data_IF_758946532086
#
_entry.id   IF_758946532086
#
_cell.length_a   1.000
_cell.length_b   1.000
_cell.length_c   1.000
_cell.angle_alpha   90.00
_cell.angle_beta   90.00
_cell.angle_gamma   90.00
#
_symmetry.space_group_name_H-M   'P 1'
#
loop_
_entity.id
_entity.type
_entity.pdbx_description
1 polymer ?
#
# COMPACT_ATOMS: atom_id res chain seq x y z
N UNK A 1 -12.54 3.94 4.16
CA UNK A 1 -12.29 3.77 2.52
C UNK A 1 -13.79 3.57 2.01
N UNK A 2 -14.13 4.64 0.76
CA UNK A 2 -15.39 4.30 1.06
C UNK A 2 -14.95 4.10 -1.57
N UNK A 3 -14.65 2.91 -1.71
CA UNK A 3 -13.92 2.54 -3.22
C UNK A 3 -15.30 2.27 -3.54
N UNK A 4 -15.65 3.01 -4.74
CA UNK A 4 -16.86 3.26 -5.52
C UNK A 4 -16.41 2.22 -7.62
N UNK A 5 -14.93 2.71 -7.00
CA UNK A 5 -14.13 1.67 -8.92
C UNK A 5 -12.79 1.44 -8.50
N UNK A 6 -13.17 0.19 -9.26
CA UNK A 6 -11.48 -0.72 -9.03
C UNK A 6 -9.94 0.13 -9.14
N UNK A 7 -10.10 0.81 -10.22
CA UNK A 7 -9.24 1.94 -10.35
C UNK A 7 -8.83 2.31 -9.51
N UNK A 8 -9.64 2.79 -8.28
CA UNK A 8 -9.30 3.28 -7.24
C UNK A 8 -7.73 2.90 -6.33
N UNK A 9 -8.14 1.69 -6.83
CA UNK A 9 -7.19 0.65 -5.86
C UNK A 9 -5.48 0.79 -6.20
N UNK A 10 -5.43 1.74 -7.45
CA UNK A 10 -4.44 1.75 -7.98
C UNK A 10 -3.19 2.47 -7.45
N UNK A 11 -3.88 3.47 -6.45
CA UNK A 11 -2.97 4.30 -5.54
C UNK A 11 -2.46 3.57 -4.52
N UNK A 12 -2.25 1.97 -4.42
CA UNK A 12 -1.52 1.24 -3.39
C UNK A 12 -1.69 1.21 -2.32
N UNK A 13 -2.42 2.25 -1.63
CA UNK A 13 -2.63 2.61 -0.13
C UNK A 13 -3.65 1.65 0.53
N UNK A 14 -4.48 1.21 -0.39
CA UNK A 14 -5.36 -0.33 0.33
C UNK A 14 -4.62 -1.20 0.63
N UNK A 15 -3.81 -1.71 -0.48
CA UNK A 15 -2.94 -2.60 -0.28
C UNK A 15 -1.76 -2.87 0.66
N UNK A 16 -0.93 -2.00 1.03
CA UNK A 16 -0.65 -0.95 2.28
C UNK A 16 -1.37 -1.45 3.52
N UNK A 17 -2.62 -0.89 3.61
CA UNK A 17 -3.42 -1.18 4.78
C UNK A 17 -3.39 -2.36 4.76
N UNK A 18 -4.25 -3.52 4.13
CA UNK A 18 -4.17 -5.10 3.96
C UNK A 18 -3.10 -5.53 4.58
N UNK A 19 -1.94 -5.50 4.29
CA UNK A 19 -0.72 -6.00 4.53
C UNK A 19 -0.72 -6.00 5.93
N UNK A 20 -0.36 -3.94 6.72
CA UNK A 20 -0.61 -4.46 7.70
C UNK A 20 -1.64 -4.90 8.67
N UNK A 21 -2.86 -4.92 8.11
CA UNK A 21 -3.91 -5.99 8.81
C UNK A 21 -3.33 -7.46 8.65
N UNK A 22 -3.27 -8.06 7.97
CA UNK A 22 -2.44 -9.41 7.48
C UNK A 22 -1.05 -9.95 8.33
N UNK A 23 -0.75 -8.99 8.57
CA UNK A 23 0.75 -9.32 9.21
C UNK A 23 1.45 -7.61 10.17
N UNK A 24 0.78 -7.75 11.27
CA UNK A 24 1.08 -6.96 12.14
C UNK A 24 2.39 -6.21 12.20
N UNK A 25 2.56 -4.98 12.25
CA UNK A 25 4.02 -3.58 12.14
C UNK A 25 4.43 -4.31 11.23
N UNK A 26 3.85 -4.78 9.80
CA UNK A 26 4.54 -5.05 8.57
C UNK A 26 4.83 -3.96 7.61
N UNK A 27 3.90 -2.62 7.63
CA UNK A 27 4.31 -1.41 7.08
C UNK A 27 4.02 -0.57 8.10
N UNK A 28 4.83 0.58 7.99
CA UNK A 28 4.58 2.09 8.45
C UNK A 28 3.67 2.66 7.97
N UNK A 29 2.40 3.02 8.44
CA UNK A 29 1.17 3.04 7.28
C UNK A 29 1.36 4.88 7.82
N UNK A 30 2.28 5.34 8.65
CA UNK A 30 2.48 7.04 8.17
C UNK A 30 2.75 7.27 7.15
N UNK A 31 3.62 6.40 6.49
CA UNK A 31 4.43 6.63 5.35
C UNK A 31 3.38 6.69 4.44
N UNK A 32 2.39 5.90 4.23
CA UNK A 32 1.46 5.92 3.22
C UNK A 32 0.71 7.00 2.47
N UNK A 33 0.76 7.12 1.29
CA UNK A 33 -0.38 8.74 1.09
C UNK A 33 -1.46 7.75 0.66
N UNK A 34 -2.36 8.58 1.74
CA UNK A 34 -3.82 8.08 1.49
C UNK A 34 -5.08 8.84 0.56
N UNK A 35 -4.66 9.95 0.49
CA UNK A 35 -5.18 10.91 -0.50
C UNK A 35 -4.49 10.98 -1.84
N UNK A 36 -3.94 10.19 -2.32
CA UNK A 36 -2.99 10.50 -3.36
C UNK A 36 -3.83 10.97 -4.56
N UNK A 37 -3.62 11.78 -5.52
CA UNK A 37 -3.47 12.26 -6.77
C UNK A 37 -2.47 12.12 -7.74
N UNK A 38 -1.34 12.05 -7.42
CA UNK A 38 -0.05 12.08 -8.62
C UNK A 38 0.08 11.03 -8.23
N UNK A 39 0.46 10.88 -9.56
CA UNK A 39 1.15 8.92 -9.54
C UNK A 39 2.48 8.84 -9.11
N UNK A 40 3.15 9.49 -9.07
CA UNK A 40 5.01 10.02 -8.10
C UNK A 40 4.14 8.86 -6.43
N UNK A 41 3.10 9.81 -6.15
CA UNK A 41 2.67 8.84 -4.72
C UNK A 41 2.24 8.02 -4.78
N UNK A 42 1.61 7.28 -5.76
CA UNK A 42 1.41 5.66 -5.84
C UNK A 42 2.67 4.74 -5.59
N UNK A 43 3.15 5.13 -6.59
CA UNK A 43 4.94 4.90 -7.05
C UNK A 43 5.35 4.67 -5.29
N UNK A 44 5.37 5.74 -4.72
CA UNK A 44 5.67 5.55 -3.24
C UNK A 44 5.16 4.30 -2.62
N UNK A 45 3.92 4.31 -2.32
CA UNK A 45 3.02 3.32 -1.96
C UNK A 45 3.74 2.17 -2.49
N UNK A 46 3.39 1.80 -3.86
CA UNK A 46 3.50 0.41 -4.22
C UNK A 46 5.30 0.28 -4.03
N UNK A 47 6.30 1.12 -3.60
CA UNK A 47 7.70 0.90 -3.70
C UNK A 47 7.56 0.33 -1.82
N UNK A 48 6.83 0.95 -0.90
CA UNK A 48 6.25 0.68 0.64
C UNK A 48 5.70 -0.97 0.49
N UNK A 49 4.90 -1.24 0.06
CA UNK A 49 4.17 -2.64 -0.33
C UNK A 49 5.23 -3.63 -0.74
N UNK A 50 5.96 -3.40 -1.81
CA UNK A 50 6.85 -4.15 -2.38
C UNK A 50 8.11 -4.46 -1.38
N UNK A 51 8.14 -3.48 -0.57
CA UNK A 51 9.89 -3.79 0.60
C UNK A 51 8.76 -4.58 1.82
N UNK A 52 8.01 -4.32 1.96
CA UNK A 52 7.22 -5.02 3.28
C UNK A 52 7.06 -6.78 3.17
N UNK A 53 6.63 -6.45 1.57
CA UNK A 53 6.59 -8.52 1.39
C UNK A 53 7.84 -9.07 0.88
N UNK A 54 8.81 -8.08 0.58
CA UNK A 54 10.14 -8.95 0.93
C UNK A 54 10.85 -8.89 1.67
N UNK A 55 10.75 -8.29 2.82
CA UNK A 55 10.61 -8.52 4.28
C UNK A 55 10.00 -9.91 4.84
N UNK A 56 9.06 -10.05 4.34
CA UNK A 56 7.80 -11.25 4.87
C UNK A 56 8.35 -12.35 4.24
N UNK A 57 8.91 -12.21 3.01
CA UNK A 57 9.17 -13.48 2.19
C UNK A 57 8.10 -13.47 1.65
N UNK A 58 7.47 -12.73 1.31
CA UNK A 58 6.06 -12.82 0.28
C UNK A 58 7.00 -13.14 -1.28
N UNK A 59 6.19 -14.00 -2.02
CA UNK A 59 7.27 -13.66 -3.07
C UNK A 59 5.83 -13.80 -4.39
N UNK A 60 5.74 -12.46 -5.30
CA UNK A 60 4.80 -12.58 -6.25
C UNK A 60 5.04 -12.51 -7.67
#
# INVERSE_FOLDING_TARGET
ANFTKIEEMSTGAAYCQLTHLLFRDAINLRKVKWNSRNEMDHLNNWKILGTSWKTLGVDK
#
